data_IF_049340104684
#
_entry.id   IF_049340104684
#
_cell.length_a   1.000
_cell.length_b   1.000
_cell.length_c   1.000
_cell.angle_alpha   90.00
_cell.angle_beta   90.00
_cell.angle_gamma   90.00
#
_symmetry.space_group_name_H-M   'P 1'
#
loop_
_entity.id
_entity.type
_entity.pdbx_description
1 polymer ?
#
# COMPACT_ATOMS: atom_id res chain seq x y z
N UNK A 1 20.67 -26.39 44.74
CA UNK A 1 20.52 -25.40 44.25
C UNK A 1 22.10 -25.39 42.96
N UNK A 2 21.74 -25.88 41.91
CA UNK A 2 23.22 -25.96 41.46
C UNK A 2 23.09 -25.19 40.04
N UNK A 3 23.89 -24.02 40.18
CA UNK A 3 24.22 -22.87 39.84
C UNK A 3 24.84 -22.95 38.16
N UNK A 4 24.28 -22.79 37.30
CA UNK A 4 25.03 -23.26 35.71
C UNK A 4 25.28 -21.56 35.66
N UNK A 5 26.15 -21.06 36.55
CA UNK A 5 26.71 -19.20 36.13
C UNK A 5 27.71 -19.26 35.22
N UNK A 6 28.42 -20.74 35.15
CA UNK A 6 29.74 -19.89 34.58
C UNK A 6 30.10 -20.71 33.13
N UNK A 7 30.33 -20.34 31.81
CA UNK A 7 30.77 -20.84 30.41
C UNK A 7 31.65 -22.09 31.04
N UNK A 8 32.90 -22.70 32.32
CA UNK A 8 33.32 -23.31 32.13
C UNK A 8 33.07 -24.42 32.10
N UNK A 9 31.86 -24.84 32.57
CA UNK A 9 30.97 -25.85 33.08
C UNK A 9 30.36 -26.65 32.13
N UNK A 10 30.58 -25.72 30.48
CA UNK A 10 29.74 -26.64 29.38
C UNK A 10 31.34 -27.11 28.51
N UNK A 11 32.06 -27.39 28.88
CA UNK A 11 33.76 -27.94 27.92
C UNK A 11 33.74 -27.50 26.51
N UNK A 12 32.58 -26.60 25.87
CA UNK A 12 32.77 -26.48 24.29
C UNK A 12 33.73 -27.40 23.65
N UNK A 13 33.93 -28.39 23.33
CA UNK A 13 34.75 -29.37 22.25
C UNK A 13 34.13 -28.72 20.88
N UNK A 14 34.99 -28.94 19.63
CA UNK A 14 34.89 -28.83 18.06
C UNK A 14 34.24 -30.37 17.99
N UNK A 15 33.11 -30.36 18.02
CA UNK A 15 32.33 -31.07 17.33
C UNK A 15 32.96 -31.80 16.13
N UNK A 16 33.70 -32.90 15.77
CA UNK A 16 34.45 -33.66 14.83
C UNK A 16 33.48 -34.09 13.61
N UNK A 17 32.27 -34.07 13.91
CA UNK A 17 31.46 -34.48 12.67
C UNK A 17 30.78 -33.66 11.88
N UNK A 18 31.54 -31.89 12.11
CA UNK A 18 30.87 -30.78 11.90
C UNK A 18 32.45 -30.19 11.04
N UNK A 19 32.54 -30.37 9.95
CA UNK A 19 33.87 -29.69 9.16
C UNK A 19 33.99 -28.30 8.92
N UNK A 20 34.91 -27.79 9.32
CA UNK A 20 35.07 -26.39 8.95
C UNK A 20 34.57 -25.66 7.45
N UNK A 21 33.50 -24.29 8.13
CA UNK A 21 32.94 -23.88 7.08
C UNK A 21 34.00 -22.82 6.82
N UNK A 22 35.08 -22.26 5.96
CA UNK A 22 35.03 -21.03 5.89
C UNK A 22 34.90 -20.47 4.28
N UNK A 23 34.12 -19.15 4.83
CA UNK A 23 33.55 -17.79 4.32
C UNK A 23 34.86 -17.44 3.49
N UNK A 24 35.28 -17.11 2.04
CA UNK A 24 36.24 -16.73 2.00
C UNK A 24 35.33 -15.09 1.26
N UNK A 25 36.91 -14.05 1.41
CA UNK A 25 36.19 -12.48 1.38
C UNK A 25 35.58 -12.50 0.21
N UNK A 26 35.77 -12.95 -1.31
CA UNK A 26 35.23 -13.08 -1.87
C UNK A 26 33.83 -12.99 -1.84
N UNK A 27 32.86 -14.36 -1.34
CA UNK A 27 31.52 -14.64 -1.12
C UNK A 27 31.41 -13.60 -0.24
N UNK A 28 32.08 -12.77 1.24
CA UNK A 28 31.73 -12.14 1.54
C UNK A 28 30.80 -10.59 0.86
N UNK A 29 32.00 -10.50 0.00
CA UNK A 29 31.86 -9.05 -0.73
C UNK A 29 30.80 -9.61 -1.71
N UNK A 30 30.63 -10.32 -2.61
CA UNK A 30 29.52 -10.54 -3.31
C UNK A 30 27.87 -10.72 -2.22
N UNK A 31 28.11 -10.96 -1.23
CA UNK A 31 27.01 -11.03 -0.11
C UNK A 31 26.27 -9.67 0.31
N UNK A 32 27.11 -8.95 0.36
CA UNK A 32 27.39 -7.27 0.56
C UNK A 32 26.62 -7.06 -0.36
N UNK A 33 27.06 -6.71 -1.28
CA UNK A 33 26.69 -6.28 -2.70
C UNK A 33 25.23 -6.36 -3.34
N UNK A 34 24.82 -7.71 -2.80
CA UNK A 34 23.91 -8.44 -3.14
C UNK A 34 22.29 -8.27 -2.02
N UNK A 35 22.91 -7.97 -0.64
CA UNK A 35 21.96 -7.74 0.45
C UNK A 35 20.77 -6.81 -0.10
N UNK A 36 19.81 -6.96 0.42
CA UNK A 36 18.65 -6.39 -0.03
C UNK A 36 18.71 -5.18 0.77
N UNK A 37 17.92 -3.65 0.65
CA UNK A 37 18.08 -2.84 1.86
C UNK A 37 17.47 -3.14 3.19
N UNK A 38 17.85 -2.47 4.28
CA UNK A 38 17.35 -3.00 5.66
C UNK A 38 16.19 -2.33 5.93
N UNK A 39 15.07 -2.89 6.47
CA UNK A 39 13.73 -2.65 6.53
C UNK A 39 13.66 -1.30 7.48
N UNK A 40 14.66 -1.24 8.08
CA UNK A 40 14.96 0.43 8.59
C UNK A 40 15.55 1.32 7.85
N UNK A 41 16.60 1.36 6.70
CA UNK A 41 16.80 2.06 5.58
C UNK A 41 15.99 2.48 5.07
N UNK A 42 14.68 1.59 4.34
CA UNK A 42 13.49 1.70 3.95
C UNK A 42 12.63 2.42 4.60
N UNK A 43 12.69 2.64 5.58
CA UNK A 43 11.43 3.75 6.71
C UNK A 43 12.03 4.88 6.46
N UNK A 44 13.44 4.96 6.79
CA UNK A 44 14.05 6.08 6.71
C UNK A 44 14.12 7.04 5.75
N UNK A 45 14.41 6.18 4.19
CA UNK A 45 14.23 6.15 3.07
C UNK A 45 12.52 7.00 2.46
N UNK A 46 11.74 6.65 3.39
CA UNK A 46 10.19 6.36 3.05
C UNK A 46 9.90 7.78 3.72
N UNK A 47 10.31 7.87 5.04
CA UNK A 47 10.16 9.26 5.88
C UNK A 47 10.69 10.49 5.11
N UNK A 48 12.24 10.70 4.89
CA UNK A 48 12.95 11.53 4.50
C UNK A 48 12.15 12.08 3.03
N UNK A 49 12.19 10.59 1.57
CA UNK A 49 12.46 10.98 0.43
C UNK A 49 10.89 11.58 0.31
N UNK A 50 9.94 10.80 1.23
CA UNK A 50 8.67 11.12 0.13
C UNK A 50 7.55 11.79 1.19
N UNK A 51 8.20 12.02 2.41
CA UNK A 51 7.17 12.90 3.81
C UNK A 51 6.46 11.90 4.10
N UNK A 52 6.64 10.63 4.29
CA UNK A 52 5.54 9.23 4.35
C UNK A 52 5.31 9.62 6.37
N UNK A 53 4.27 9.60 6.70
CA UNK A 53 4.02 9.31 8.09
C UNK A 53 5.18 8.28 8.83
N UNK A 54 5.91 8.38 9.92
CA UNK A 54 6.22 7.54 10.31
C UNK A 54 5.98 5.92 10.44
N UNK A 55 4.49 5.63 10.99
CA UNK A 55 3.89 4.81 11.06
C UNK A 55 3.61 3.77 9.52
N UNK A 56 2.83 4.70 8.81
CA UNK A 56 2.81 4.33 7.47
C UNK A 56 4.21 3.57 7.02
N UNK A 57 5.05 4.35 6.77
CA UNK A 57 6.08 4.09 6.06
C UNK A 57 6.79 2.87 7.20
N UNK A 58 6.40 2.43 8.62
CA UNK A 58 6.92 1.14 9.19
C UNK A 58 6.39 0.09 8.99
N UNK A 59 4.83 0.53 8.46
CA UNK A 59 3.97 -0.96 8.23
C UNK A 59 4.59 -1.67 6.76
N UNK A 60 4.43 -0.18 5.95
CA UNK A 60 4.77 -0.23 4.74
C UNK A 60 6.13 -1.42 4.86
N UNK A 61 7.19 -0.84 5.60
CA UNK A 61 8.45 -1.25 5.30
C UNK A 61 8.70 -2.72 5.57
N UNK A 62 7.96 -2.74 6.75
CA UNK A 62 7.76 -4.40 7.57
C UNK A 62 7.22 -5.67 6.33
N UNK A 63 6.54 -5.31 5.88
CA UNK A 63 6.28 -6.65 4.86
C UNK A 63 6.60 -6.64 3.39
N UNK A 64 6.90 -7.65 2.86
CA UNK A 64 7.59 -7.58 1.56
C UNK A 64 6.84 -7.29 0.45
N UNK A 65 5.40 -7.89 0.91
CA UNK A 65 4.47 -7.62 -0.43
C UNK A 65 4.46 -5.93 -0.31
N UNK A 66 3.58 -5.83 0.53
CA UNK A 66 3.53 -4.12 0.58
C UNK A 66 4.50 -3.06 0.02
N UNK A 67 5.97 -3.24 0.66
CA UNK A 67 6.74 -2.45 0.63
C UNK A 67 6.91 -2.91 -1.13
N UNK A 68 7.26 -4.26 -1.81
CA UNK A 68 7.05 -4.04 -3.15
C UNK A 68 5.73 -3.35 -3.98
N UNK A 69 4.84 -3.84 -3.52
CA UNK A 69 3.52 -2.89 -4.24
C UNK A 69 3.81 -1.49 -4.30
N UNK A 70 4.38 -0.58 -3.03
CA UNK A 70 4.65 0.10 -2.90
C UNK A 70 5.59 0.96 -3.95
N UNK A 71 6.59 0.49 -4.01
CA UNK A 71 7.77 0.67 -4.47
C UNK A 71 8.15 0.32 -6.19
N UNK A 72 7.20 -0.22 -6.76
CA UNK A 72 6.58 -0.20 -8.02
C UNK A 72 5.43 0.58 -8.85
N UNK A 73 4.55 1.30 -7.46
CA UNK A 73 3.57 2.07 -7.88
C UNK A 73 3.60 3.33 -7.77
N UNK A 74 4.68 3.69 -6.59
CA UNK A 74 5.07 5.36 -6.85
C UNK A 74 5.20 6.00 -7.87
N UNK A 75 5.52 7.48 -7.53
CA UNK A 75 5.86 8.69 -8.97
C UNK A 75 6.00 9.65 -7.75
N UNK A 76 7.08 10.08 -8.27
CA UNK A 76 7.74 11.11 -6.97
C UNK A 76 6.40 12.28 -6.39
N UNK A 77 4.95 12.27 -7.33
CA UNK A 77 4.02 13.32 -6.97
C UNK A 77 2.84 12.42 -6.29
N UNK A 78 2.86 11.24 -6.53
CA UNK A 78 1.81 10.30 -5.73
C UNK A 78 2.39 9.63 -4.65
N UNK A 79 3.05 9.73 -4.15
CA UNK A 79 4.06 8.23 -3.27
C UNK A 79 3.08 8.19 -1.81
N UNK A 80 2.93 9.11 -1.08
CA UNK A 80 1.91 9.88 0.11
C UNK A 80 1.06 9.10 -0.41
N UNK A 81 0.34 9.15 -1.31
CA UNK A 81 -1.26 8.60 -1.37
C UNK A 81 -1.46 7.43 -2.10
N UNK A 82 -0.05 6.84 -2.41
CA UNK A 82 -0.57 4.98 -2.61
C UNK A 82 0.11 4.91 -1.61
N UNK A 83 0.73 5.22 -0.28
CA UNK A 83 1.48 4.66 0.73
C UNK A 83 0.35 4.89 1.51
N UNK A 84 -0.84 5.87 1.91
CA UNK A 84 -2.05 5.89 2.42
C UNK A 84 -2.77 4.87 1.74
N UNK A 85 -3.22 4.74 0.79
CA UNK A 85 -4.14 3.73 -0.10
C UNK A 85 -4.18 2.42 0.56
N UNK A 86 -2.33 2.02 0.51
CA UNK A 86 -1.93 0.81 0.95
C UNK A 86 -2.34 0.28 2.30
N UNK A 87 -2.18 1.67 3.52
CA UNK A 87 -2.64 1.12 4.53
C UNK A 87 -3.65 1.15 5.10
N UNK A 88 -4.51 1.75 4.39
CA UNK A 88 -5.79 2.40 4.99
C UNK A 88 -6.70 1.23 4.36
N UNK A 89 -6.59 1.20 2.75
CA UNK A 89 -7.65 0.21 2.19
C UNK A 89 -7.19 -1.18 1.71
N UNK A 90 -5.79 -1.11 1.14
CA UNK A 90 -5.45 -2.55 0.37
C UNK A 90 -5.18 -3.66 1.90
N UNK A 91 -4.52 -3.26 3.09
CA UNK A 91 -4.31 -4.36 4.48
C UNK A 91 -5.15 -4.50 4.46
N UNK A 92 -6.71 -3.60 4.94
CA UNK A 92 -7.90 -4.18 5.46
C UNK A 92 -8.35 -5.51 4.27
N UNK A 93 -8.34 -5.73 3.14
CA UNK A 93 -8.38 -6.37 2.67
C UNK A 93 -7.83 -7.90 1.77
N UNK A 94 -6.24 -7.24 2.18
CA UNK A 94 -5.44 -8.21 1.84
C UNK A 94 -4.47 -8.78 3.15
N UNK A 95 -4.96 -8.85 4.16
CA UNK A 95 -4.64 -9.25 5.98
C UNK A 95 -3.55 -10.10 6.07
N UNK A 96 -3.87 -11.37 5.10
CA UNK A 96 -3.05 -13.00 5.47
C UNK A 96 -2.06 -12.66 3.99
N UNK A 97 -1.24 -14.07 4.49
CA UNK A 97 0.05 -14.50 3.30
C UNK A 97 -0.86 -15.18 2.13
N UNK A 98 -1.68 -15.78 2.28
CA UNK A 98 -2.62 -16.40 1.57
C UNK A 98 -3.52 -15.23 0.40
N UNK A 99 -3.72 -14.42 1.27
CA UNK A 99 -4.71 -13.67 0.19
C UNK A 99 -3.41 -12.60 -0.71
N UNK A 100 -2.31 -12.09 0.11
CA UNK A 100 -1.22 -11.83 -0.56
C UNK A 100 -0.84 -12.25 -2.09
N UNK A 101 -0.69 -13.81 -2.12
CA UNK A 101 -0.42 -14.84 -3.05
C UNK A 101 -1.49 -14.62 -3.72
N UNK A 102 -2.97 -15.14 -3.62
CA UNK A 102 -3.76 -14.56 -4.69
C UNK A 102 -4.61 -13.49 -5.13
N UNK A 103 -3.59 -12.59 -4.25
CA UNK A 103 -4.13 -10.93 -5.31
C UNK A 103 -3.84 -10.93 -6.50
N UNK A 104 -4.87 -10.66 -7.24
CA UNK A 104 -4.78 -9.64 -8.81
C UNK A 104 -4.13 -8.48 -8.55
N UNK A 105 -4.09 -7.44 -7.79
CA UNK A 105 -3.92 -5.97 -7.72
C UNK A 105 -2.19 -6.24 -8.37
N UNK A 106 -2.13 -5.21 -8.82
CA UNK A 106 -0.82 -4.43 -9.34
C UNK A 106 -0.50 -3.16 -9.16
N UNK A 107 0.79 -3.07 -9.37
CA UNK A 107 1.05 -1.75 -9.37
C UNK A 107 0.30 -0.94 -9.92
N UNK A 108 -0.01 -1.01 -11.27
CA UNK A 108 -0.60 -0.25 -12.12
C UNK A 108 -2.04 0.31 -11.56
N UNK A 109 -2.46 -0.68 -11.33
CA UNK A 109 -3.88 -0.38 -10.77
C UNK A 109 -3.82 0.76 -9.60
N UNK A 110 -2.86 0.60 -8.95
CA UNK A 110 -2.60 1.66 -7.40
C UNK A 110 -2.59 2.95 -8.44
N UNK A 111 -1.92 3.13 -8.97
CA UNK A 111 -1.12 4.46 -9.91
C UNK A 111 -2.24 4.66 -10.30
N UNK A 112 -3.31 3.77 -11.19
CA UNK A 112 -4.36 4.12 -11.99
C UNK A 112 -5.65 5.23 -11.04
N UNK A 113 -5.91 4.48 -10.23
CA UNK A 113 -6.82 5.15 -9.07
C UNK A 113 -6.46 5.89 -8.19
N UNK A 114 -5.10 6.52 -7.87
CA UNK A 114 -4.40 7.58 -7.65
C UNK A 114 -4.73 8.77 -8.50
N UNK A 115 -4.04 8.46 -10.04
CA UNK A 115 -4.22 9.25 -10.57
C UNK A 115 -5.91 9.62 -10.90
N UNK A 116 -6.65 8.79 -10.83
CA UNK A 116 -8.47 9.31 -11.20
C UNK A 116 -9.06 9.99 -10.13
N UNK A 117 -8.10 9.72 -8.78
CA UNK A 117 -8.61 10.51 -7.51
C UNK A 117 -8.23 11.87 -7.88
N UNK A 118 -7.32 11.89 -8.28
CA UNK A 118 -5.97 13.41 -8.31
C UNK A 118 -6.93 14.56 -9.66
N UNK A 119 -7.34 13.63 -10.68
CA UNK A 119 -8.09 14.25 -11.62
C UNK A 119 -9.41 14.44 -11.58
N UNK A 120 -9.81 14.01 -10.22
CA UNK A 120 -11.65 13.90 -9.19
C UNK A 120 -12.14 13.21 -10.53
N UNK A 121 -11.71 12.50 -11.62
CA UNK A 121 -12.55 11.77 -12.71
C UNK A 121 -13.31 10.88 -11.32
N UNK A 122 -13.12 10.56 -9.75
CA UNK A 122 -13.48 9.60 -8.81
C UNK A 122 -13.44 10.17 -7.60
N UNK A 123 -14.40 9.82 -6.77
CA UNK A 123 -14.07 10.01 -5.63
C UNK A 123 -13.52 9.00 -4.81
N UNK A 124 -12.73 9.42 -3.64
CA UNK A 124 -12.00 8.46 -2.52
C UNK A 124 -12.70 7.22 -2.15
N UNK A 125 -14.00 7.37 -1.90
CA UNK A 125 -15.17 6.09 -1.91
C UNK A 125 -15.19 5.32 -2.89
N UNK A 126 -15.18 5.95 -4.21
CA UNK A 126 -15.38 5.43 -5.24
C UNK A 126 -14.53 4.60 -5.75
N UNK A 127 -13.11 5.34 -5.28
CA UNK A 127 -11.97 4.44 -5.29
C UNK A 127 -11.87 3.01 -4.66
N UNK A 128 -12.12 3.13 -3.30
CA UNK A 128 -12.40 2.09 -2.70
C UNK A 128 -13.38 0.87 -2.69
N UNK A 129 -14.71 1.29 -3.92
CA UNK A 129 -15.43 0.21 -4.14
C UNK A 129 -14.35 -0.32 -5.46
N UNK A 130 -14.04 0.60 -6.23
CA UNK A 130 -13.11 0.21 -7.46
C UNK A 130 -12.44 -0.69 -7.19
N UNK A 131 -11.02 -0.72 -5.74
CA UNK A 131 -10.24 -1.62 -5.34
C UNK A 131 -10.64 -2.71 -5.33
N UNK A 132 -11.72 -3.06 -4.55
CA UNK A 132 -12.30 -4.07 -4.31
C UNK A 132 -12.75 -4.89 -5.31
N UNK A 133 -13.29 -4.82 -6.16
CA UNK A 133 -13.59 -5.09 -7.50
C UNK A 133 -12.39 -5.81 -8.06
N UNK A 134 -11.20 -4.98 -8.48
CA UNK A 134 -9.77 -5.12 -9.15
C UNK A 134 -9.47 -6.53 -8.30
N UNK A 135 -9.65 -6.27 -6.81
CA UNK A 135 -8.86 -7.34 -6.34
C UNK A 135 -9.39 -8.28 -6.32
N UNK A 136 -10.94 -8.88 -6.90
CA UNK A 136 -11.87 -10.10 -6.98
C UNK A 136 -11.46 -10.10 -8.85
N UNK A 137 -11.48 -9.41 -9.24
CA UNK A 137 -11.94 -9.62 -11.19
C UNK A 137 -10.49 -9.82 -11.35
N UNK A 138 -9.13 -8.77 -11.61
CA UNK A 138 -7.53 -8.55 -11.96
C UNK A 138 -8.09 -8.03 -13.03
N UNK A 139 -9.48 -7.25 -13.62
CA UNK A 139 -9.59 -6.10 -14.70
C UNK A 139 -9.00 -4.53 -14.55
N UNK A 140 -8.48 -4.04 -15.59
CA UNK A 140 -8.03 -3.03 -15.41
C UNK A 140 -8.57 -1.87 -14.74
N UNK A 141 -8.09 -1.47 -14.05
CA UNK A 141 -8.74 0.40 -13.22
C UNK A 141 -9.85 0.69 -14.58
N UNK A 142 -9.60 1.21 -15.63
CA UNK A 142 -10.33 1.59 -16.64
C UNK A 142 -12.09 1.19 -17.02
N UNK A 143 -11.45 0.11 -16.91
CA UNK A 143 -12.70 -0.94 -16.98
C UNK A 143 -13.34 -1.38 -15.91
N UNK A 144 -12.92 -1.56 -14.64
CA UNK A 144 -13.85 -1.29 -13.90
C UNK A 144 -14.53 -0.25 -13.54
N UNK A 145 -14.00 0.85 -13.41
CA UNK A 145 -14.72 2.60 -13.38
C UNK A 145 -15.71 2.55 -13.92
N UNK A 146 -15.15 1.97 -15.70
CA UNK A 146 -16.46 2.45 -16.78
C UNK A 146 -17.98 1.18 -16.10
N UNK A 147 -17.52 0.03 -16.07
CA UNK A 147 -18.56 -1.61 -15.59
C UNK A 147 -19.55 -0.57 -14.73
N UNK A 148 -18.92 -0.38 -13.11
CA UNK A 148 -19.42 0.47 -12.03
C UNK A 148 -20.09 1.77 -12.16
N UNK A 149 -20.07 2.36 -13.36
CA UNK A 149 -20.85 3.78 -13.59
C UNK A 149 -19.81 4.25 -12.16
N UNK A 150 -18.75 4.36 -11.40
CA UNK A 150 -18.10 5.27 -10.64
C UNK A 150 -17.09 6.75 -11.23
N UNK A 151 -17.83 7.08 -12.33
CA UNK A 151 -17.51 8.45 -12.43
C UNK A 151 -18.03 9.27 -11.97
N UNK A 152 -17.54 10.57 -11.70
CA UNK A 152 -17.67 11.68 -11.21
C UNK A 152 -18.83 12.78 -11.94
N UNK A 153 -19.85 13.01 -12.23
CA UNK A 153 -20.65 13.66 -12.62
C UNK A 153 -20.40 15.17 -12.10
N UNK A 154 -19.29 15.44 -12.88
CA UNK A 154 -18.56 16.37 -12.80
C UNK A 154 -18.96 17.98 -13.53
N UNK A 155 -20.35 17.67 -14.36
CA UNK A 155 -20.88 18.48 -15.65
C UNK A 155 -21.83 19.45 -14.74
N UNK A 156 -21.22 20.83 -14.20
CA UNK A 156 -21.80 21.19 -13.50
C UNK A 156 -23.52 21.72 -13.96
N UNK A 157 -23.91 22.03 -15.24
CA UNK A 157 -25.24 21.62 -15.65
C UNK A 157 -26.11 20.85 -15.67
N UNK A 158 -25.82 19.73 -15.19
CA UNK A 158 -26.55 18.59 -14.69
C UNK A 158 -26.45 18.89 -13.06
N UNK A 159 -25.98 19.50 -12.44
CA UNK A 159 -26.16 19.99 -11.09
C UNK A 159 -26.71 21.06 -10.86
N UNK A 160 -26.38 22.20 -11.98
CA UNK A 160 -27.52 23.36 -12.01
C UNK A 160 -28.77 22.93 -12.03
N UNK A 161 -29.06 22.07 -13.05
CA UNK A 161 -30.38 21.32 -13.44
C UNK A 161 -31.17 20.47 -12.05
N UNK A 162 -30.39 19.89 -11.57
CA UNK A 162 -30.42 18.88 -10.56
C UNK A 162 -31.58 20.49 -9.08
N UNK A 163 -30.52 20.75 -8.89
CA UNK A 163 -30.45 22.45 -8.12
C UNK A 163 -32.21 22.82 -7.82
N UNK A 164 -32.09 23.23 -9.66
CA UNK A 164 -32.99 24.15 -10.12
C UNK A 164 -34.38 23.29 -10.03
N UNK A 165 -34.31 21.70 -10.05
CA UNK A 165 -35.67 21.30 -9.78
C UNK A 165 -35.85 20.79 -8.36
N UNK A 166 -35.12 20.58 -7.94
CA UNK A 166 -35.35 20.59 -6.64
C UNK A 166 -35.92 22.23 -5.01
N UNK A 167 -35.50 23.24 -6.21
CA UNK A 167 -36.34 24.11 -5.76
C UNK A 167 -37.50 24.60 -6.46
N UNK A 168 -37.75 24.12 -7.33
CA UNK A 168 -39.14 23.86 -8.05
C UNK A 168 -40.05 22.99 -7.25
N UNK A 169 -39.59 21.68 -6.68
CA UNK A 169 -40.45 20.70 -5.91
C UNK A 169 -40.38 21.09 -4.82
N UNK A 170 -39.44 22.08 -4.27
CA UNK A 170 -39.86 22.01 -2.74
C UNK A 170 -39.72 24.17 -2.47
N UNK A 171 -40.51 24.25 -3.11
CA UNK A 171 -40.88 26.10 -3.08
C UNK A 171 -41.24 26.77 -1.89
N UNK A 172 -41.99 25.57 -1.28
CA UNK A 172 -42.51 25.86 0.37
C UNK A 172 -41.09 25.85 1.57
N UNK A 173 -40.45 25.19 1.26
CA UNK A 173 -39.18 25.25 1.97
C UNK A 173 -37.83 26.38 1.98
N UNK A 174 -38.03 26.85 0.43
CA UNK A 174 -37.18 27.76 0.03
C UNK A 174 -37.83 29.09 0.86
N UNK A 175 -39.18 29.69 0.74
CA UNK A 175 -39.47 30.27 1.22
C UNK A 175 -39.64 30.99 2.52
N UNK A 176 -39.82 29.53 3.14
CA UNK A 176 -39.84 29.52 4.85
C UNK A 176 -38.44 29.59 5.31
N UNK A 177 -37.07 29.58 4.22
CA UNK A 177 -35.63 29.83 4.71
C UNK A 177 -35.08 31.27 4.63
N UNK A 178 -35.93 31.65 3.76
CA UNK A 178 -35.22 33.56 3.52
C UNK A 178 -36.03 34.43 4.80
#
# INVERSE_FOLDING_TARGET
SRSKEEDQDYRYFLENDIPWVRIDQSTRDRLKENMPESISSKKERYIEKFDIAPQVADIIASDRYYSKLFENSYSDHNAKDIANLITTDVIGFIDTKEKQENSKITSKHLSDLIDAINSKTITRNSAKVALQEIMKSGKDTKDVLQEMDLGQVSDSSEIDAIISQIFEDEKQAVIDAK
#
